data_IF_549324233835
#
_entry.id   IF_549324233835
#
_cell.length_a   1.000
_cell.length_b   1.000
_cell.length_c   1.000
_cell.angle_alpha   90.00
_cell.angle_beta   90.00
_cell.angle_gamma   90.00
#
_symmetry.space_group_name_H-M   'P 1'
#
loop_
_entity.id
_entity.type
_entity.pdbx_description
1 polymer ?
#
# COMPACT_ATOMS: atom_id res chain seq x y z
N UNK A 1 3.82 92.69 -14.65
CA UNK A 1 3.81 91.04 -14.70
C UNK A 1 3.09 90.59 -13.25
N UNK A 2 1.71 90.47 -13.49
CA UNK A 2 1.19 89.77 -12.72
C UNK A 2 0.99 88.35 -12.33
N UNK A 3 1.29 87.30 -11.35
CA UNK A 3 0.70 86.10 -11.43
C UNK A 3 -0.29 85.96 -10.66
N UNK A 4 -1.20 85.08 -11.56
CA UNK A 4 -2.67 84.46 -10.51
C UNK A 4 -2.53 84.35 -9.48
N UNK A 5 -2.64 85.18 -8.14
CA UNK A 5 -3.52 84.52 -6.99
C UNK A 5 -4.53 83.08 -7.28
N UNK A 6 -3.96 82.17 -7.81
CA UNK A 6 -5.16 81.00 -7.43
C UNK A 6 -6.07 81.39 -6.57
N UNK A 7 -7.45 81.30 -6.98
CA UNK A 7 -8.71 81.37 -5.56
C UNK A 7 -8.55 80.04 -4.76
N UNK A 8 -8.96 80.72 -3.23
CA UNK A 8 -8.60 79.36 -2.41
C UNK A 8 -9.53 78.15 -3.07
N UNK A 9 -10.95 78.59 -3.69
CA UNK A 9 -11.83 77.57 -3.68
C UNK A 9 -10.96 76.90 -5.38
N UNK A 10 -10.22 77.12 -5.95
CA UNK A 10 -9.76 76.38 -7.02
C UNK A 10 -8.62 75.98 -6.80
N UNK A 11 -7.51 75.68 -5.23
CA UNK A 11 -6.78 75.43 -4.40
C UNK A 11 -7.52 74.35 -4.21
N UNK A 12 -8.61 74.54 -2.98
CA UNK A 12 -9.43 72.93 -2.78
C UNK A 12 -10.04 72.18 -3.96
N UNK A 13 -10.49 72.68 -4.61
CA UNK A 13 -11.34 71.60 -6.39
C UNK A 13 -9.93 70.89 -6.41
N UNK A 14 -8.45 71.36 -6.79
CA UNK A 14 -7.71 70.73 -7.39
C UNK A 14 -7.19 69.65 -6.25
N UNK A 15 -7.17 70.15 -4.40
CA UNK A 15 -6.94 69.42 -3.55
C UNK A 15 -7.49 67.99 -3.87
N UNK A 16 -8.98 68.47 -3.64
CA UNK A 16 -10.13 66.98 -4.06
C UNK A 16 -9.78 66.17 -5.01
N UNK A 17 -9.73 66.71 -6.17
CA UNK A 17 -10.05 65.76 -7.52
C UNK A 17 -8.31 64.98 -7.31
N UNK A 18 -7.46 65.67 -6.82
CA UNK A 18 -5.76 64.27 -6.17
C UNK A 18 -5.79 63.84 -5.03
N UNK A 19 -6.55 63.96 -4.44
CA UNK A 19 -7.46 62.83 -3.58
C UNK A 19 -8.46 61.86 -3.63
N UNK A 20 -9.20 62.78 -4.87
CA UNK A 20 -10.15 61.34 -5.46
C UNK A 20 -9.14 60.61 -6.31
N UNK A 21 -8.35 60.86 -7.19
CA UNK A 21 -7.84 60.26 -8.00
C UNK A 21 -6.71 59.36 -7.39
N UNK A 22 -6.48 59.67 -6.23
CA UNK A 22 -5.07 58.89 -5.09
C UNK A 22 -6.17 57.72 -4.64
N UNK A 23 -7.27 57.73 -4.39
CA UNK A 23 -8.21 56.78 -3.85
C UNK A 23 -9.00 56.19 -4.79
N UNK A 24 -9.21 56.27 -6.07
CA UNK A 24 -9.20 55.81 -7.22
C UNK A 24 -7.94 54.85 -7.73
N UNK A 25 -7.07 54.96 -7.76
CA UNK A 25 -5.64 54.30 -8.00
C UNK A 25 -5.92 53.57 -6.69
N UNK A 26 -5.95 53.66 -5.42
CA UNK A 26 -5.94 52.70 -4.20
C UNK A 26 -6.72 51.50 -4.43
N UNK A 27 -8.18 52.09 -4.98
CA UNK A 27 -8.87 50.99 -5.07
C UNK A 27 -8.81 50.22 -6.12
N UNK A 28 -8.54 50.14 -7.05
CA UNK A 28 -7.83 50.07 -8.17
C UNK A 28 -6.68 48.91 -8.21
N UNK A 29 -5.70 49.11 -7.10
CA UNK A 29 -4.48 48.55 -6.79
C UNK A 29 -4.96 47.53 -6.12
N UNK A 30 -5.86 47.85 -5.08
CA UNK A 30 -6.55 46.96 -4.25
C UNK A 30 -7.71 45.54 -4.51
N UNK A 31 -8.20 45.88 -5.75
CA UNK A 31 -9.02 44.79 -6.56
C UNK A 31 -8.21 44.36 -6.90
N UNK A 32 -7.35 44.52 -8.04
CA UNK A 32 -6.25 43.79 -8.71
C UNK A 32 -5.52 42.96 -7.68
N UNK A 33 -4.91 43.23 -6.37
CA UNK A 33 -4.03 42.29 -5.16
C UNK A 33 -5.42 41.47 -4.98
N UNK A 34 -6.38 41.67 -4.71
CA UNK A 34 -7.30 40.61 -3.85
C UNK A 34 -7.30 39.40 -4.71
N UNK A 35 -7.94 40.47 -6.93
CA UNK A 35 -7.86 39.16 -7.63
C UNK A 35 -6.36 37.96 -7.59
N UNK A 36 -5.33 38.60 -7.64
CA UNK A 36 -3.67 37.93 -7.57
C UNK A 36 -4.05 37.03 -6.52
N UNK A 37 -4.36 37.46 -5.49
CA UNK A 37 -3.89 37.08 -4.10
C UNK A 37 -5.37 35.68 -4.37
N UNK A 38 -6.65 35.32 -4.62
CA UNK A 38 -7.61 34.50 -5.24
C UNK A 38 -6.87 33.17 -6.18
N UNK A 39 -6.05 33.65 -7.24
CA UNK A 39 -5.56 33.06 -8.23
C UNK A 39 -4.45 32.54 -7.11
N UNK A 40 -3.11 33.38 -5.75
CA UNK A 40 -2.49 32.29 -5.75
C UNK A 40 -3.15 30.89 -4.80
N UNK A 41 -4.18 31.58 -4.12
CA UNK A 41 -4.69 30.31 -3.18
C UNK A 41 -5.33 29.76 -4.26
N UNK A 42 -5.75 29.62 -5.04
CA UNK A 42 -6.09 28.50 -6.26
C UNK A 42 -5.11 27.43 -6.61
N UNK A 43 -4.18 28.15 -6.79
CA UNK A 43 -2.68 27.81 -7.58
C UNK A 43 -2.20 26.82 -5.89
N UNK A 44 -1.84 27.44 -5.30
CA UNK A 44 -1.09 26.17 -3.81
C UNK A 44 -2.39 25.21 -3.72
N UNK A 45 -3.60 25.35 -3.60
CA UNK A 45 -4.72 24.40 -3.41
C UNK A 45 -4.26 23.22 -4.31
N UNK A 46 -4.22 23.49 -5.85
CA UNK A 46 -3.80 23.22 -7.37
C UNK A 46 -2.69 21.76 -6.59
N UNK A 47 -1.47 22.31 -6.40
CA UNK A 47 -0.03 21.64 -6.22
C UNK A 47 -0.28 20.83 -5.05
N UNK A 48 -1.38 21.17 -3.63
CA UNK A 48 -1.20 20.47 -2.81
C UNK A 48 -2.13 19.35 -3.20
N UNK A 49 -3.16 19.38 -4.09
CA UNK A 49 -3.66 18.20 -4.60
C UNK A 49 -2.95 17.30 -5.80
N UNK A 50 -2.18 18.08 -6.43
CA UNK A 50 -1.22 17.22 -7.72
C UNK A 50 -0.32 16.18 -6.42
N UNK A 51 0.43 16.62 -5.69
CA UNK A 51 1.50 16.39 -4.77
C UNK A 51 0.60 15.17 -4.37
N UNK A 52 -0.74 15.12 -3.44
CA UNK A 52 -1.64 14.37 -3.15
C UNK A 52 -1.70 13.42 -4.04
N UNK A 53 -2.11 13.76 -5.31
CA UNK A 53 -2.49 12.55 -6.33
C UNK A 53 -0.72 11.70 -6.43
N UNK A 54 0.08 12.61 -6.94
CA UNK A 54 0.93 12.03 -7.20
C UNK A 54 1.83 10.69 -6.28
N UNK A 55 1.45 10.89 -4.58
CA UNK A 55 2.10 9.99 -3.80
C UNK A 55 1.16 8.64 -3.77
N UNK A 56 -0.45 8.90 -3.62
CA UNK A 56 -1.46 7.99 -4.04
C UNK A 56 -0.72 7.31 -5.47
N UNK A 57 -0.83 7.84 -6.29
CA UNK A 57 -0.48 6.82 -7.73
C UNK A 57 1.18 6.37 -7.92
N UNK A 58 2.04 6.75 -7.12
CA UNK A 58 3.08 6.07 -6.68
C UNK A 58 2.63 4.80 -5.46
N UNK A 59 2.00 4.86 -4.43
CA UNK A 59 1.72 3.96 -3.74
C UNK A 59 1.13 2.98 -4.58
N UNK A 60 0.02 3.26 -5.47
CA UNK A 60 -0.77 2.25 -6.61
C UNK A 60 0.50 1.57 -7.31
N UNK A 61 1.64 2.29 -7.63
CA UNK A 61 2.29 1.47 -9.02
C UNK A 61 3.01 0.65 -8.10
N UNK A 62 3.80 0.98 -6.81
CA UNK A 62 4.86 0.24 -6.01
C UNK A 62 3.86 -1.21 -5.74
N UNK A 63 2.42 -1.20 -5.32
CA UNK A 63 1.69 -2.22 -4.94
C UNK A 63 1.72 -2.86 -6.22
N UNK A 64 1.52 -2.88 -7.33
CA UNK A 64 1.08 -3.29 -8.76
C UNK A 64 2.56 -4.09 -8.90
N UNK A 65 4.00 -3.45 -8.58
CA UNK A 65 4.80 -3.71 -8.96
C UNK A 65 5.61 -5.04 -7.70
N UNK A 66 5.41 -4.88 -6.67
CA UNK A 66 5.32 -5.72 -5.66
C UNK A 66 4.53 -6.81 -6.10
N UNK A 67 3.36 -7.16 -6.61
CA UNK A 67 2.92 -8.18 -6.92
C UNK A 67 3.54 -8.76 -8.14
N UNK A 68 3.80 -7.81 -9.07
CA UNK A 68 4.41 -9.06 -10.41
C UNK A 68 5.62 -9.25 -10.18
N UNK A 69 6.81 -8.64 -9.14
CA UNK A 69 8.02 -9.13 -8.69
C UNK A 69 7.46 -10.54 -7.84
N UNK A 70 6.91 -10.69 -7.09
CA UNK A 70 6.36 -11.64 -6.14
C UNK A 70 6.25 -12.86 -7.41
N UNK A 71 5.15 -12.59 -8.04
CA UNK A 71 5.16 -13.38 -9.10
C UNK A 71 6.09 -13.97 -9.61
N UNK A 72 6.74 -13.80 -10.53
CA UNK A 72 8.01 -13.63 -10.88
C UNK A 72 9.36 -14.48 -10.45
N UNK A 73 8.96 -14.19 -8.91
CA UNK A 73 10.04 -14.82 -7.72
C UNK A 73 9.38 -15.75 -8.00
N UNK A 74 8.36 -15.66 -7.45
CA UNK A 74 7.64 -17.70 -7.29
C UNK A 74 7.40 -18.25 -8.62
N UNK A 75 7.52 -17.80 -9.67
CA UNK A 75 7.46 -18.80 -11.13
C UNK A 75 8.89 -19.28 -10.78
N UNK A 76 10.17 -18.54 -10.74
CA UNK A 76 11.31 -18.93 -10.82
C UNK A 76 11.94 -19.87 -9.68
N UNK A 77 11.13 -19.64 -8.19
CA UNK A 77 10.89 -20.55 -7.55
C UNK A 77 10.64 -22.19 -7.78
N UNK A 78 9.06 -21.93 -8.02
CA UNK A 78 8.79 -23.00 -8.26
C UNK A 78 9.39 -24.02 -9.87
N UNK A 79 10.23 -23.39 -10.55
CA UNK A 79 10.95 -23.89 -11.38
C UNK A 79 11.95 -24.49 -10.78
N UNK A 80 13.31 -23.78 -10.00
CA UNK A 80 13.65 -24.29 -9.33
C UNK A 80 13.98 -25.34 -8.70
N UNK A 81 12.89 -25.58 -7.95
CA UNK A 81 12.18 -26.43 -6.79
C UNK A 81 11.93 -27.65 -7.85
N UNK A 82 11.22 -27.53 -8.97
CA UNK A 82 10.74 -28.70 -9.59
C UNK A 82 12.53 -29.27 -10.52
N UNK A 83 13.31 -28.79 -10.60
CA UNK A 83 14.96 -28.97 -11.06
C UNK A 83 15.16 -29.73 -9.77
N UNK A 84 15.22 -29.34 -8.23
CA UNK A 84 15.69 -30.32 -7.35
C UNK A 84 14.67 -31.54 -7.49
N UNK A 85 13.48 -32.02 -7.74
CA UNK A 85 13.16 -32.72 -7.21
C UNK A 85 13.19 -33.55 -8.37
N UNK A 86 12.93 -33.31 -9.85
CA UNK A 86 13.76 -34.37 -11.06
C UNK A 86 15.14 -34.65 -10.71
N UNK A 87 16.01 -33.92 -9.95
CA UNK A 87 17.53 -34.21 -9.28
C UNK A 87 17.33 -35.18 -8.32
N UNK A 88 16.46 -35.13 -7.18
CA UNK A 88 16.32 -36.51 -6.38
C UNK A 88 15.59 -37.58 -7.10
N UNK A 89 14.95 -37.40 -7.73
CA UNK A 89 14.28 -38.28 -8.64
C UNK A 89 15.27 -39.61 -9.37
N UNK A 90 16.09 -38.74 -9.79
CA UNK A 90 17.41 -39.31 -10.77
C UNK A 90 18.64 -40.03 -9.17
N UNK A 91 18.67 -39.72 -8.25
CA UNK A 91 19.29 -40.48 -6.98
C UNK A 91 19.95 -39.44 -6.40
N UNK A 92 20.05 -38.12 -6.73
CA UNK A 92 21.16 -37.19 -6.31
C UNK A 92 20.49 -36.53 -4.92
N UNK A 93 21.60 -36.27 -3.93
CA UNK A 93 21.12 -35.61 -2.67
C UNK A 93 21.24 -34.67 -2.27
N UNK A 94 20.57 -34.01 -1.71
CA UNK A 94 20.66 -32.36 -1.56
C UNK A 94 22.58 -31.85 -1.12
N UNK A 95 23.51 -32.52 -0.72
CA UNK A 95 24.63 -32.07 -0.60
C UNK A 95 24.89 -31.91 -1.93
N UNK A 96 24.84 -33.17 -2.99
CA UNK A 96 25.73 -33.30 -3.82
C UNK A 96 25.27 -32.25 -5.26
N UNK A 97 23.79 -32.33 -5.14
CA UNK A 97 23.20 -30.47 -5.54
C UNK A 97 23.77 -29.77 -5.19
N UNK A 98 23.80 -29.04 -3.89
CA UNK A 98 24.29 -28.14 -3.94
C UNK A 98 26.09 -27.92 -4.24
N UNK A 99 26.95 -28.85 -4.02
CA UNK A 99 27.96 -28.72 -4.26
C UNK A 99 28.18 -28.58 -6.08
N UNK A 100 27.24 -29.39 -6.94
CA UNK A 100 27.68 -29.15 -8.51
C UNK A 100 26.87 -28.07 -8.82
N UNK A 101 25.47 -27.09 -8.30
CA UNK A 101 25.67 -26.25 -8.13
C UNK A 101 26.51 -24.71 -7.40
N UNK A 102 27.65 -24.98 -7.04
CA UNK A 102 28.06 -23.88 -6.45
C UNK A 102 27.34 -23.43 -5.55
N UNK A 103 26.07 -23.84 -4.52
CA UNK A 103 25.09 -23.11 -3.83
C UNK A 103 25.14 -23.77 -2.31
N UNK A 104 24.73 -23.16 -1.11
CA UNK A 104 24.29 -23.84 -0.24
C UNK A 104 23.60 -24.31 0.15
N UNK A 105 23.74 -25.67 0.93
CA UNK A 105 22.59 -26.82 1.24
C UNK A 105 21.17 -25.59 1.51
N UNK A 106 21.06 -24.48 1.91
CA UNK A 106 20.13 -23.78 2.76
C UNK A 106 19.63 -23.91 1.17
N UNK A 107 20.29 -23.20 0.38
CA UNK A 107 19.65 -22.35 -0.97
C UNK A 107 18.53 -23.91 -1.59
N UNK A 108 19.35 -24.59 -1.08
CA UNK A 108 18.69 -25.82 -2.65
C UNK A 108 17.73 -26.70 -1.62
N UNK A 109 17.98 -26.88 -0.04
CA UNK A 109 16.56 -26.96 0.45
C UNK A 109 15.42 -25.69 0.16
N UNK A 110 15.68 -24.59 0.77
CA UNK A 110 14.63 -23.32 0.25
C UNK A 110 14.06 -23.91 -0.90
N UNK A 111 14.53 -24.10 -2.22
CA UNK A 111 13.83 -24.35 -3.56
C UNK A 111 13.27 -25.47 -3.47
N UNK A 112 13.50 -26.59 -2.71
CA UNK A 112 13.07 -27.80 -2.43
C UNK A 112 11.34 -27.79 -2.02
N UNK A 113 11.10 -26.42 -1.03
CA UNK A 113 9.60 -26.66 -0.62
C UNK A 113 8.90 -25.64 -1.35
N UNK A 114 9.61 -25.26 -2.97
CA UNK A 114 8.91 -24.93 -4.17
C UNK A 114 8.33 -25.66 -4.62
N UNK A 115 9.02 -26.73 -4.75
CA UNK A 115 8.60 -28.16 -5.80
C UNK A 115 7.45 -28.81 -5.93
N UNK A 116 7.32 -29.53 -7.09
CA UNK A 116 5.60 -30.04 -6.79
C UNK A 116 5.73 -31.00 -6.09
N UNK A 117 4.60 -31.04 -5.01
CA UNK A 117 4.39 -32.33 -4.06
C UNK A 117 4.13 -33.27 -4.57
N UNK A 118 4.57 -34.10 -4.17
CA UNK A 118 3.93 -35.91 -4.90
C UNK A 118 2.80 -35.72 -4.68
N UNK A 119 1.78 -36.28 -5.84
CA UNK A 119 0.28 -36.69 -5.25
C UNK A 119 0.05 -37.53 -4.64
N UNK A 120 -0.64 -37.60 -3.53
CA UNK A 120 -1.11 -38.41 -2.88
C UNK A 120 -1.96 -39.66 -3.92
N UNK A 121 -1.76 -41.01 -3.99
CA UNK A 121 -2.39 -41.62 -5.41
C UNK A 121 -3.77 -41.62 -4.26
N UNK A 122 -5.00 -40.91 -4.96
CA UNK A 122 -6.39 -41.43 -4.63
C UNK A 122 -6.54 -42.67 -4.75
N UNK A 123 -6.87 -43.84 -4.06
CA UNK A 123 -7.36 -45.35 -4.50
C UNK A 123 -8.46 -45.27 -5.22
N UNK A 124 -8.34 -45.77 -6.36
CA UNK A 124 -9.24 -45.73 -7.11
C UNK A 124 -10.19 -46.69 -6.10
N UNK A 125 -11.89 -46.66 -6.35
CA UNK A 125 -12.93 -46.78 -5.81
C UNK A 125 -13.58 -47.82 -6.67
N UNK A 126 -12.64 -49.23 -6.68
CA UNK A 126 -13.11 -50.07 -7.14
C UNK A 126 -14.12 -51.18 -5.94
N UNK A 127 -15.20 -50.35 -5.74
CA UNK A 127 -16.02 -50.98 -5.00
C UNK A 127 -16.28 -52.64 -5.65
N UNK A 128 -16.46 -53.30 -4.50
CA UNK A 128 -16.03 -54.74 -4.53
C UNK A 128 -16.49 -55.95 -3.16
N UNK A 129 -17.71 -56.02 -2.84
CA UNK A 129 -17.70 -56.72 -2.16
C UNK A 129 -18.87 -56.29 -0.69
N UNK A 130 -19.88 -56.19 -0.61
CA UNK A 130 -20.43 -57.12 0.35
C UNK A 130 -20.07 -57.57 1.64
N UNK A 131 -20.78 -57.48 2.74
CA UNK A 131 -20.27 -58.11 4.35
C UNK A 131 -20.48 -57.39 5.49
N UNK A 132 -22.00 -57.71 5.97
CA UNK A 132 -22.75 -57.96 7.07
C UNK A 132 -21.62 -57.09 8.15
N UNK A 133 -22.50 -56.48 8.83
CA UNK A 133 -23.42 -56.81 10.29
C UNK A 133 -22.28 -56.46 11.81
N UNK A 134 -22.48 -55.33 12.62
CA UNK A 134 -22.36 -55.80 14.07
C UNK A 134 -21.88 -54.87 14.79
N UNK A 135 -22.81 -53.88 15.87
CA UNK A 135 -22.93 -53.84 17.11
C UNK A 135 -22.42 -52.82 17.95
N UNK A 136 -22.62 -51.84 17.97
CA UNK A 136 -23.06 -50.56 19.00
C UNK A 136 -21.77 -50.88 20.20
N UNK A 137 -21.71 -49.29 20.64
CA UNK A 137 -20.43 -49.06 21.58
C UNK A 137 -20.93 -47.43 21.86
N UNK A 138 -21.06 -46.77 22.71
CA UNK A 138 -21.52 -45.44 22.81
C UNK A 138 -20.20 -44.46 23.32
N UNK A 139 -20.32 -43.34 22.65
CA UNK A 139 -19.03 -42.47 22.95
C UNK A 139 -18.53 -42.24 24.47
N UNK A 140 -17.67 -42.30 24.75
CA UNK A 140 -16.66 -41.80 25.58
C UNK A 140 -15.72 -40.77 25.54
N UNK A 141 -15.73 -39.70 26.36
CA UNK A 141 -14.95 -39.07 26.28
C UNK A 141 -13.86 -37.62 25.58
N UNK A 142 -15.08 -36.46 25.33
CA UNK A 142 -14.23 -35.13 25.22
C UNK A 142 -14.17 -34.47 26.52
N UNK A 143 -12.56 -34.60 27.12
CA UNK A 143 -12.72 -33.31 27.99
C UNK A 143 -11.04 -33.02 27.59
N UNK A 144 -11.49 -31.82 27.33
CA UNK A 144 -11.25 -30.13 26.76
C UNK A 144 -10.15 -29.76 28.08
N UNK A 145 -8.80 -29.29 28.12
CA UNK A 145 -7.95 -28.55 29.16
C UNK A 145 -7.78 -27.56 28.61
N UNK A 146 -8.06 -26.85 30.20
CA UNK A 146 -7.35 -25.34 30.32
C UNK A 146 -7.71 -24.54 29.39
N UNK A 147 -9.29 -23.83 29.42
CA UNK A 147 -9.19 -22.74 29.27
C UNK A 147 -9.05 -21.77 30.59
N UNK A 148 -7.84 -20.85 30.73
CA UNK A 148 -7.57 -20.39 31.68
C UNK A 148 -7.85 -18.40 31.63
N UNK A 149 -9.26 -18.19 31.89
CA UNK A 149 -9.37 -16.78 32.02
C UNK A 149 -9.43 -16.57 33.69
N UNK A 150 -8.65 -15.99 34.26
CA UNK A 150 -8.81 -15.22 35.79
C UNK A 150 -9.56 -14.34 36.43
N UNK A 151 -11.00 -14.34 36.74
CA UNK A 151 -11.57 -13.24 37.32
C UNK A 151 -11.26 -11.85 37.72
N UNK A 152 -12.15 -10.98 37.76
CA UNK A 152 -11.89 -9.49 37.73
C UNK A 152 -12.86 -9.43 39.09
N UNK A 153 -12.49 -9.33 40.33
CA UNK A 153 -12.92 -8.62 40.93
C UNK A 153 -11.89 -8.60 42.88
N UNK A 154 -11.61 -7.87 42.73
CA UNK A 154 -11.63 -7.58 44.57
C UNK A 154 -10.54 -6.68 44.98
N UNK A 155 -10.56 -5.38 45.50
CA UNK A 155 -9.88 -4.69 46.22
C UNK A 155 -10.97 -3.19 46.63
N UNK A 156 -11.35 -2.88 47.34
CA UNK A 156 -11.74 -1.72 48.01
C UNK A 156 -10.82 -1.28 48.61
N UNK A 157 -10.13 -0.12 48.76
CA UNK A 157 -9.93 0.36 49.75
C UNK A 157 -9.60 2.18 49.30
#
# INVERSE_FOLDING_TARGET
MTTPRISKLEARKRAHEASRRANEARAAKEKANIDDAAEILVAVGKIAEIETWKKERLAQLRQQLDMEVAKRVDAQRARGGAAVVRMQGRGETLTTIATRTDLGIGIVRTMLRHGPKPEKPTASDDSHALGAGGVAGGPMGVVDPYISEPPADAASA
#
